data_IF_725989279386
#
_entry.id   IF_725989279386
#
_cell.length_a   1.000
_cell.length_b   1.000
_cell.length_c   1.000
_cell.angle_alpha   90.00
_cell.angle_beta   90.00
_cell.angle_gamma   90.00
#
_symmetry.space_group_name_H-M   'P 1'
#
loop_
_entity.id
_entity.type
_entity.pdbx_description
1 polymer ?
#
# COMPACT_ATOMS: atom_id res chain seq x y z
N UNK A 1 26.80 35.00 14.72
CA UNK A 1 27.31 33.18 15.23
C UNK A 1 26.33 32.64 15.72
N UNK A 2 26.00 31.61 15.09
CA UNK A 2 24.99 30.38 16.24
C UNK A 2 26.21 30.08 16.85
N UNK A 3 25.74 29.95 18.87
CA UNK A 3 26.18 29.45 19.51
C UNK A 3 26.58 27.75 19.17
N UNK A 4 28.13 27.63 19.58
CA UNK A 4 28.73 25.68 19.29
C UNK A 4 27.80 24.91 19.28
N UNK A 5 26.98 24.89 20.62
CA UNK A 5 25.78 24.65 21.16
C UNK A 5 25.02 24.18 20.58
N UNK A 6 24.50 25.17 19.26
CA UNK A 6 23.04 24.59 19.10
C UNK A 6 23.59 23.86 17.65
N UNK A 7 25.03 23.98 17.13
CA UNK A 7 25.72 23.04 15.85
C UNK A 7 25.85 21.90 16.82
N UNK A 8 26.36 21.45 17.64
CA UNK A 8 26.33 20.06 17.75
C UNK A 8 24.83 19.57 18.40
N UNK A 9 24.11 20.37 19.10
CA UNK A 9 22.28 19.96 18.92
C UNK A 9 21.93 19.49 17.54
N UNK A 10 21.99 20.05 16.42
CA UNK A 10 21.77 19.45 15.07
C UNK A 10 22.37 18.41 14.76
N UNK A 11 24.02 18.41 14.55
CA UNK A 11 24.37 17.00 14.22
C UNK A 11 23.78 16.28 15.03
N UNK A 12 23.52 15.83 16.67
CA UNK A 12 23.45 15.15 17.04
C UNK A 12 22.07 15.08 16.93
N UNK A 13 20.81 15.43 16.70
CA UNK A 13 19.74 15.39 16.02
C UNK A 13 19.66 14.64 14.30
N UNK A 14 20.51 14.99 14.07
CA UNK A 14 20.62 14.00 12.56
C UNK A 14 21.01 12.74 12.14
N UNK A 15 22.28 12.87 13.03
CA UNK A 15 22.85 11.51 13.66
C UNK A 15 21.81 10.36 13.76
N UNK A 16 20.68 10.67 14.83
CA UNK A 16 19.82 10.00 15.45
C UNK A 16 18.63 9.44 14.51
N UNK A 17 18.55 10.77 14.00
CA UNK A 17 17.40 10.54 12.52
C UNK A 17 17.93 9.69 11.30
N UNK A 18 19.28 9.54 11.17
CA UNK A 18 19.81 8.68 10.43
C UNK A 18 19.66 7.31 10.86
N UNK A 19 20.19 7.32 12.39
CA UNK A 19 20.29 5.82 12.89
C UNK A 19 19.11 5.24 13.04
N UNK A 20 18.03 5.58 13.42
CA UNK A 20 16.77 5.60 13.87
C UNK A 20 16.33 5.26 12.88
N UNK A 21 16.00 6.15 11.82
CA UNK A 21 15.33 5.78 10.83
C UNK A 21 16.00 5.63 9.54
N UNK A 22 16.14 4.21 9.46
CA UNK A 22 16.98 3.51 8.15
C UNK A 22 16.23 3.71 7.17
N UNK A 23 17.18 4.46 6.10
CA UNK A 23 16.21 4.91 4.70
C UNK A 23 15.57 3.51 4.09
N UNK A 24 13.78 4.14 4.22
CA UNK A 24 13.33 2.49 3.18
C UNK A 24 14.17 2.40 1.96
N UNK A 25 14.77 0.70 2.19
CA UNK A 25 15.65 0.60 0.89
C UNK A 25 14.43 -0.50 0.21
N UNK A 26 13.95 0.79 -0.57
CA UNK A 26 13.15 0.54 -1.38
C UNK A 26 13.80 -0.73 -2.37
N UNK A 27 13.87 -2.18 -2.05
CA UNK A 27 14.21 -2.97 -3.21
C UNK A 27 13.24 -3.46 -4.00
N UNK A 28 12.65 -2.69 -4.41
CA UNK A 28 11.66 -2.72 -5.53
C UNK A 28 12.65 -2.96 -7.16
N UNK A 29 13.73 -2.92 -6.77
CA UNK A 29 14.45 -3.25 -7.63
C UNK A 29 15.11 -4.42 -8.59
N UNK A 30 15.00 -5.56 -6.86
CA UNK A 30 15.49 -6.97 -6.89
C UNK A 30 14.49 -7.92 -7.75
N UNK A 31 12.92 -7.31 -7.76
CA UNK A 31 12.19 -8.07 -8.91
C UNK A 31 12.48 -8.03 -10.44
N UNK A 32 13.13 -7.36 -10.80
CA UNK A 32 13.23 -6.74 -11.89
C UNK A 32 13.72 -7.99 -12.86
N UNK A 33 14.47 -8.50 -12.52
CA UNK A 33 15.46 -10.00 -12.97
C UNK A 33 15.36 -10.86 -12.85
N UNK A 34 14.62 -11.72 -11.46
CA UNK A 34 14.52 -12.98 -10.70
C UNK A 34 14.12 -13.61 -11.93
N UNK A 35 14.64 -14.69 -12.33
CA UNK A 35 14.39 -15.94 -13.23
C UNK A 35 13.41 -16.32 -12.22
N UNK A 36 12.01 -16.16 -12.47
CA UNK A 36 11.15 -16.85 -11.50
C UNK A 36 11.30 -18.08 -10.73
N UNK A 37 11.59 -17.94 -9.13
CA UNK A 37 12.14 -19.19 -9.01
C UNK A 37 10.62 -20.27 -9.26
N UNK A 38 11.28 -21.52 -9.03
CA UNK A 38 10.52 -22.95 -9.53
C UNK A 38 9.25 -22.69 -8.25
N UNK A 39 8.92 -21.97 -7.06
CA UNK A 39 7.94 -22.02 -6.17
C UNK A 39 7.26 -21.43 -7.03
N UNK A 40 6.70 -20.39 -7.66
CA UNK A 40 6.50 -18.94 -7.76
C UNK A 40 5.24 -19.96 -9.12
N UNK A 41 5.70 -21.08 -9.31
CA UNK A 41 4.62 -21.60 -10.88
C UNK A 41 3.15 -21.65 -10.60
N UNK A 42 2.76 -21.84 -9.47
CA UNK A 42 0.90 -21.82 -9.08
C UNK A 42 0.69 -20.11 -8.86
N UNK A 43 1.37 -19.25 -8.77
CA UNK A 43 1.17 -17.84 -8.63
C UNK A 43 0.35 -16.84 -9.90
N UNK A 44 -0.68 -15.98 -9.11
CA UNK A 44 -1.44 -15.54 -10.54
C UNK A 44 -0.72 -14.28 -10.59
N UNK A 45 -0.13 -13.31 -11.44
CA UNK A 45 -0.24 -12.05 -10.99
C UNK A 45 -1.43 -11.17 -11.14
N UNK A 46 -1.34 -10.38 -10.50
CA UNK A 46 -3.22 -9.82 -10.48
C UNK A 46 -2.93 -8.80 -10.49
N UNK A 47 -3.26 -7.51 -11.15
CA UNK A 47 -3.48 -5.98 -11.31
C UNK A 47 -2.35 -5.06 -11.92
N UNK A 48 -1.22 -5.96 -12.77
CA UNK A 48 0.12 -5.50 -13.58
C UNK A 48 -0.48 -4.51 -14.61
N UNK A 49 -0.03 -2.88 -13.70
CA UNK A 49 -0.27 -2.06 -14.92
C UNK A 49 -1.73 -1.28 -15.42
N UNK A 50 -2.70 -2.40 -13.90
CA UNK A 50 -4.09 -1.37 -13.70
C UNK A 50 -4.27 -0.93 -12.35
N UNK A 51 -3.90 -1.42 -11.30
CA UNK A 51 -3.52 -0.76 -10.21
C UNK A 51 -2.71 0.23 -9.89
N UNK A 52 -2.67 1.80 -9.93
CA UNK A 52 -1.80 2.65 -9.72
C UNK A 52 -1.70 2.78 -8.17
N UNK A 53 -0.17 2.31 -8.21
CA UNK A 53 0.53 2.40 -6.68
C UNK A 53 -0.55 1.97 -5.46
N UNK A 54 -0.75 0.65 -5.39
CA UNK A 54 -2.12 -0.34 -4.74
C UNK A 54 -1.06 -0.33 -3.46
N UNK A 55 -2.03 0.28 -2.02
CA UNK A 55 -1.20 0.39 -0.55
C UNK A 55 -1.20 -0.82 0.08
N UNK A 56 -2.21 -1.40 -0.08
CA UNK A 56 -2.68 -2.51 0.88
C UNK A 56 -4.19 -3.57 0.23
N UNK A 57 -4.36 -4.68 0.42
CA UNK A 57 -5.39 -5.66 -0.25
C UNK A 57 -5.84 -6.29 1.14
N UNK A 58 -7.36 -6.42 0.67
CA UNK A 58 -8.28 -7.45 1.88
C UNK A 58 -9.36 -8.12 0.73
N UNK A 59 -9.20 -9.55 1.47
CA UNK A 59 -9.72 -10.83 0.64
C UNK A 59 -11.16 -10.87 1.32
N UNK A 60 -12.06 -10.97 0.73
CA UNK A 60 -13.88 -10.81 1.12
C UNK A 60 -14.46 -12.07 0.46
N UNK A 61 -14.01 -13.24 0.72
CA UNK A 61 -13.83 -14.90 0.95
C UNK A 61 -15.47 -14.96 0.18
N UNK A 62 -16.80 -14.51 1.18
CA UNK A 62 -17.94 -14.87 0.04
C UNK A 62 -18.22 -14.47 -0.73
N UNK A 63 -17.43 -13.31 -1.38
CA UNK A 63 -17.83 -12.54 -1.97
C UNK A 63 -16.65 -12.60 -3.23
N UNK A 64 -15.42 -13.95 -3.50
CA UNK A 64 -14.59 -14.03 -4.26
C UNK A 64 -14.03 -12.93 -4.74
N UNK A 65 -13.74 -11.77 -3.99
CA UNK A 65 -13.26 -10.34 -4.38
C UNK A 65 -12.53 -9.82 -3.69
N UNK A 66 -11.24 -9.77 -4.27
CA UNK A 66 -9.76 -9.32 -3.44
C UNK A 66 -10.03 -7.42 -3.34
N UNK A 67 -9.82 -6.68 -3.02
CA UNK A 67 -10.51 -5.36 -2.47
C UNK A 67 -8.73 -4.58 -2.38
N UNK A 68 -8.87 -3.34 -2.79
CA UNK A 68 -7.16 -2.83 -3.11
C UNK A 68 -7.68 -1.19 -2.90
N UNK A 69 -6.70 -0.20 -2.54
CA UNK A 69 -6.78 1.59 -2.44
C UNK A 69 -5.79 1.66 -3.05
N UNK A 70 -6.28 2.21 -3.95
CA UNK A 70 -4.91 3.21 -5.04
C UNK A 70 -4.40 4.24 -4.94
N UNK A 71 -3.34 4.92 -5.19
CA UNK A 71 -3.35 6.47 -5.05
C UNK A 71 -3.81 6.86 -6.06
N UNK A 72 -4.77 6.86 -7.10
CA UNK A 72 -5.72 7.43 -8.33
C UNK A 72 -7.39 7.80 -7.27
N UNK A 73 -7.47 7.43 -5.96
CA UNK A 73 -8.27 7.53 -5.20
C UNK A 73 -9.98 6.47 -5.41
N UNK A 74 -8.93 5.76 -6.37
CA UNK A 74 -10.20 4.58 -6.23
C UNK A 74 -10.22 3.50 -5.18
N UNK A 75 -10.75 2.76 -4.76
CA UNK A 75 -11.41 1.49 -4.21
C UNK A 75 -11.31 0.54 -5.54
N UNK A 76 -10.63 -0.65 -5.98
CA UNK A 76 -10.76 -1.21 -6.75
C UNK A 76 -10.90 -2.46 -5.86
N UNK A 77 -11.75 -3.71 -6.62
CA UNK A 77 -11.64 -4.98 -6.43
C UNK A 77 -11.31 -5.86 -7.56
N UNK A 78 -10.65 -7.36 -7.34
CA UNK A 78 -10.71 -8.30 -8.25
C UNK A 78 -11.46 -9.09 -8.06
N UNK A 79 -12.35 -9.75 -9.45
CA UNK A 79 -13.34 -10.53 -9.12
C UNK A 79 -12.39 -12.19 -9.21
N UNK A 80 -11.67 -12.92 -8.21
CA UNK A 80 -10.85 -13.88 -8.33
C UNK A 80 -10.99 -15.20 -9.01
N UNK A 81 -12.62 -15.44 -9.55
CA UNK A 81 -12.75 -16.38 -10.30
C UNK A 81 -12.36 -15.92 -11.84
N UNK A 82 -12.32 -14.47 -12.47
CA UNK A 82 -12.12 -14.46 -13.85
C UNK A 82 -10.98 -13.05 -13.88
N UNK A 83 -10.66 -12.64 -12.67
CA UNK A 83 -9.97 -11.95 -12.87
C UNK A 83 -10.10 -10.38 -13.09
N UNK A 84 -11.56 -9.83 -13.81
CA UNK A 84 -11.50 -8.49 -13.61
C UNK A 84 -11.61 -7.43 -12.45
N UNK A 85 -10.91 -6.58 -13.13
CA UNK A 85 -10.61 -5.69 -12.12
C UNK A 85 -12.06 -4.83 -12.60
N UNK A 86 -12.43 -4.12 -11.16
CA UNK A 86 -13.49 -2.74 -11.12
C UNK A 86 -13.06 -2.47 -10.57
N UNK A 87 -13.16 -0.83 -10.75
CA UNK A 87 -13.51 0.82 -9.98
C UNK A 87 -14.22 0.81 -9.30
N UNK A 88 -14.51 0.60 -7.62
CA UNK A 88 -15.69 0.23 -7.64
C UNK A 88 -16.20 1.84 -6.80
N UNK A 89 -15.43 2.17 -5.87
CA UNK A 89 -15.69 3.56 -5.07
C UNK A 89 -14.90 4.83 -5.30
N UNK A 90 -15.10 6.18 -5.76
CA UNK A 90 -13.89 6.61 -5.74
C UNK A 90 -14.26 7.65 -4.36
N UNK A 91 -13.01 7.95 -3.66
CA UNK A 91 -12.76 8.65 -2.59
C UNK A 91 -11.48 9.22 -2.44
N UNK A 92 -12.36 10.98 -2.52
CA UNK A 92 -11.39 11.74 -3.02
C UNK A 92 -10.14 12.06 -2.28
N UNK A 93 -9.13 11.29 -2.16
CA UNK A 93 -7.84 10.75 -1.17
C UNK A 93 -7.02 10.35 -2.32
N UNK A 94 -5.56 10.42 -1.90
CA UNK A 94 -4.51 10.19 -2.36
C UNK A 94 -3.44 9.18 -1.55
N UNK A 95 -4.12 9.68 0.22
CA UNK A 95 -3.41 9.20 1.11
C UNK A 95 -3.60 8.12 1.77
N UNK A 96 -3.94 6.89 1.32
CA UNK A 96 -4.66 5.58 1.50
C UNK A 96 -3.33 5.29 2.24
N UNK A 97 -3.52 4.39 3.53
CA UNK A 97 -2.60 3.39 4.66
C UNK A 97 -2.65 2.04 4.50
N UNK A 98 -4.05 1.50 4.49
CA UNK A 98 -4.08 0.47 4.50
C UNK A 98 -5.81 -0.12 3.93
N UNK A 99 -6.11 -1.20 3.68
CA UNK A 99 -7.60 -1.22 3.83
C UNK A 99 -8.05 -2.38 4.42
N UNK A 100 -9.13 -3.03 5.04
CA UNK A 100 -9.55 -4.06 5.53
C UNK A 100 -11.01 -4.15 5.27
N UNK A 101 -11.88 -5.74 6.23
CA UNK A 101 -12.93 -5.88 5.58
C UNK A 101 -13.84 -6.53 6.59
N UNK A 102 -15.25 -5.86 6.84
CA UNK A 102 -15.71 -6.97 8.10
C UNK A 102 -16.43 -8.33 7.85
N UNK A 103 -16.57 -8.90 8.91
CA UNK A 103 -17.36 -10.22 8.44
C UNK A 103 -18.52 -9.95 7.29
N UNK A 104 -18.89 -8.92 7.24
CA UNK A 104 -20.60 -8.82 6.52
C UNK A 104 -20.04 -8.22 5.30
N UNK A 105 -19.09 -8.16 4.94
CA UNK A 105 -18.43 -7.45 3.66
C UNK A 105 -18.37 -6.52 3.73
N UNK A 106 -18.69 -4.86 4.38
CA UNK A 106 -18.10 -3.93 4.27
C UNK A 106 -16.47 -3.84 4.00
N UNK A 107 -16.26 -2.36 3.45
CA UNK A 107 -15.00 -1.79 3.37
C UNK A 107 -14.30 -1.51 4.34
N UNK A 108 -13.79 -1.17 5.16
CA UNK A 108 -12.96 -0.02 5.58
C UNK A 108 -11.56 0.41 5.20
N UNK A 109 -11.71 1.37 4.63
CA UNK A 109 -10.56 2.20 4.14
C UNK A 109 -9.63 3.24 5.43
N UNK A 110 -8.57 3.30 5.50
CA UNK A 110 -7.65 3.78 6.66
C UNK A 110 -6.96 4.77 5.48
N UNK A 111 -6.80 6.24 5.82
CA UNK A 111 -6.41 7.53 5.22
C UNK A 111 -6.16 8.55 6.06
N UNK A 112 -4.35 8.54 6.04
CA UNK A 112 -3.65 9.79 6.63
C UNK A 112 -4.87 10.84 7.10
N UNK A 113 -5.74 11.44 6.25
CA UNK A 113 -6.81 11.90 6.99
C UNK A 113 -8.08 11.78 7.63
N UNK A 114 -8.47 10.73 7.35
CA UNK A 114 -9.51 9.78 8.34
C UNK A 114 -9.77 8.96 7.73
N UNK A 115 -9.87 7.65 9.11
CA UNK A 115 -10.57 6.94 8.77
C UNK A 115 -12.32 6.63 7.95
N UNK A 116 -12.23 5.89 7.11
CA UNK A 116 -13.74 5.95 5.87
C UNK A 116 -14.35 4.29 5.90
N UNK A 117 -16.07 4.10 6.26
CA UNK A 117 -16.02 3.11 6.29
C UNK A 117 -17.04 3.01 5.08
N UNK A 118 -17.41 2.22 4.13
CA UNK A 118 -17.49 1.77 2.74
C UNK A 118 -18.37 0.64 2.83
N UNK A 119 -20.24 1.23 3.15
CA UNK A 119 -20.91 0.19 2.68
C UNK A 119 -21.22 0.29 0.93
#
# INVERSE_FOLDING_TARGET
MAPISFLIACLLAFTLEIFFSPPVSSSASLLSNSKYSSSMKDLIKLGEGCVNHPEDVSVVVRKGALYTAARDGWVKYFILHNETLVNWKHIDSNTFLGITTTEEGDVIVCDTEKVRQLN
#
